data_IF_529936852052
#
_entry.id   IF_529936852052
#
_cell.length_a   1.000
_cell.length_b   1.000
_cell.length_c   1.000
_cell.angle_alpha   90.00
_cell.angle_beta   90.00
_cell.angle_gamma   90.00
#
_symmetry.space_group_name_H-M   'P 1'
#
loop_
_entity.id
_entity.type
_entity.pdbx_description
1 polymer ?
#
# COMPACT_ATOMS: atom_id res chain seq x y z
N UNK A 1 -13.93 -30.28 28.60
CA UNK A 1 -12.64 -30.26 29.60
C UNK A 1 -11.77 -30.68 29.20
N UNK A 2 -10.39 -29.94 28.82
CA UNK A 2 -9.67 -30.46 27.77
C UNK A 2 -9.15 -31.23 29.50
N UNK A 3 -8.16 -33.03 28.91
CA UNK A 3 -7.28 -33.64 29.78
C UNK A 3 -6.60 -32.66 30.73
N UNK A 4 -5.92 -32.77 31.84
CA UNK A 4 -4.65 -32.37 32.32
C UNK A 4 -3.11 -33.01 31.23
N UNK A 5 -3.41 -34.36 30.67
CA UNK A 5 -2.49 -35.00 29.79
C UNK A 5 -2.41 -34.06 28.40
N UNK A 6 -3.40 -33.97 27.87
CA UNK A 6 -3.51 -33.37 26.63
C UNK A 6 -3.58 -31.68 26.60
N UNK A 7 -3.13 -31.03 28.06
CA UNK A 7 -2.73 -29.29 28.15
C UNK A 7 -1.10 -30.16 28.31
N UNK A 8 -0.36 -30.97 29.28
CA UNK A 8 1.00 -31.51 29.19
C UNK A 8 1.21 -31.42 28.14
N UNK A 9 1.08 -32.40 27.28
CA UNK A 9 1.37 -32.71 25.82
C UNK A 9 1.80 -31.15 24.91
N UNK A 10 0.34 -30.25 24.81
CA UNK A 10 0.75 -29.00 24.44
C UNK A 10 1.84 -27.95 24.78
N UNK A 11 2.05 -28.21 26.14
CA UNK A 11 2.68 -27.44 26.63
C UNK A 11 4.20 -27.80 26.24
N UNK A 12 4.72 -28.95 26.24
CA UNK A 12 5.83 -29.58 25.54
C UNK A 12 5.94 -29.48 24.19
N UNK A 13 4.97 -29.24 23.42
CA UNK A 13 4.87 -29.22 21.99
C UNK A 13 5.09 -27.43 22.04
N UNK A 14 4.81 -26.68 22.56
CA UNK A 14 4.90 -25.51 22.15
C UNK A 14 6.44 -24.66 23.18
N UNK A 15 6.79 -25.47 23.60
CA UNK A 15 8.23 -24.95 24.71
C UNK A 15 9.05 -25.28 23.98
N UNK A 16 9.07 -26.29 22.10
CA UNK A 16 10.00 -26.15 20.95
C UNK A 16 9.59 -24.86 19.97
N UNK A 17 8.90 -24.37 19.89
CA UNK A 17 8.26 -23.75 19.11
C UNK A 17 8.62 -22.26 19.71
N UNK A 18 9.66 -21.77 18.63
CA UNK A 18 10.55 -19.93 19.46
C UNK A 18 9.19 -18.67 19.10
N UNK A 19 7.96 -19.07 18.23
CA UNK A 19 7.12 -18.07 17.58
C UNK A 19 6.35 -17.86 18.76
N UNK A 20 6.47 -17.60 19.73
CA UNK A 20 5.47 -17.09 20.46
C UNK A 20 3.68 -16.75 20.24
N UNK A 21 3.84 -16.29 18.86
CA UNK A 21 2.67 -15.82 18.13
C UNK A 21 1.78 -17.10 17.73
N UNK A 22 2.38 -18.30 17.32
CA UNK A 22 1.73 -19.37 16.82
C UNK A 22 1.38 -20.26 17.86
N UNK A 23 1.94 -20.16 18.89
CA UNK A 23 1.42 -21.13 20.75
C UNK A 23 -0.07 -21.16 20.21
N UNK A 24 -0.92 -19.84 20.26
CA UNK A 24 -2.01 -20.28 20.95
C UNK A 24 -2.69 -21.07 19.46
N UNK A 25 -1.90 -20.80 18.16
CA UNK A 25 -2.40 -21.12 17.02
C UNK A 25 -2.63 -22.94 17.13
N UNK A 26 -1.14 -23.14 17.40
CA UNK A 26 -0.72 -24.49 17.34
C UNK A 26 -1.70 -25.61 18.45
N UNK A 27 -1.98 -24.71 19.90
CA UNK A 27 -2.51 -25.33 20.95
C UNK A 27 -4.08 -25.45 20.47
N UNK A 28 -4.80 -24.62 19.62
CA UNK A 28 -5.93 -24.46 19.13
C UNK A 28 -6.47 -25.89 18.15
N UNK A 29 -5.51 -25.70 17.04
CA UNK A 29 -5.32 -26.85 15.92
C UNK A 29 -5.04 -28.14 16.93
N UNK A 30 -4.25 -28.91 17.76
CA UNK A 30 -3.27 -29.55 18.15
C UNK A 30 -4.60 -29.78 18.87
N UNK A 31 -5.03 -29.25 20.07
CA UNK A 31 -6.71 -29.63 20.57
C UNK A 31 -7.60 -30.51 20.23
N UNK A 32 -8.10 -29.58 18.73
CA UNK A 32 -8.67 -29.78 18.45
C UNK A 32 -8.56 -31.55 17.60
N UNK A 33 -7.64 -31.76 16.96
CA UNK A 33 -7.24 -32.51 16.04
C UNK A 33 -7.68 -33.62 17.42
N UNK A 34 -6.64 -33.41 18.98
CA UNK A 34 -6.58 -34.67 19.37
C UNK A 34 -8.27 -34.61 20.25
N UNK A 35 -9.15 -33.88 20.32
CA UNK A 35 -10.82 -34.10 20.82
C UNK A 35 -10.85 -35.04 19.94
N UNK A 36 -10.94 -34.66 18.46
CA UNK A 36 -11.56 -35.41 17.00
C UNK A 36 -10.57 -36.80 17.70
N UNK A 37 -9.84 -37.25 18.00
CA UNK A 37 -9.37 -39.01 17.66
C UNK A 37 -9.90 -39.62 18.87
N UNK A 38 -9.82 -38.57 20.11
CA UNK A 38 -10.22 -39.24 21.40
C UNK A 38 -11.62 -39.61 20.83
N UNK A 39 -12.96 -38.52 20.78
CA UNK A 39 -13.84 -39.30 20.11
C UNK A 39 -14.25 -40.45 19.48
N UNK A 40 -12.86 -40.18 18.49
CA UNK A 40 -13.12 -41.58 17.23
C UNK A 40 -12.97 -42.93 17.89
N UNK A 41 -11.87 -43.16 18.77
CA UNK A 41 -12.07 -44.18 19.95
C UNK A 41 -12.94 -44.43 21.21
N UNK A 42 -13.01 -43.06 21.41
CA UNK A 42 -14.76 -43.96 21.99
C UNK A 42 -15.62 -44.57 21.71
N UNK A 43 -16.06 -44.20 19.74
CA UNK A 43 -16.66 -44.66 19.39
C UNK A 43 -16.65 -46.13 19.06
N UNK A 44 -15.20 -46.88 19.40
CA UNK A 44 -14.55 -47.91 19.17
C UNK A 44 -14.75 -48.65 20.74
N UNK A 45 -15.85 -48.04 21.16
CA UNK A 45 -16.07 -49.07 22.52
C UNK A 45 -14.84 -48.62 23.85
N UNK A 46 -13.67 -48.11 23.45
CA UNK A 46 -12.31 -47.76 24.20
C UNK A 46 -12.91 -46.60 25.71
N UNK A 47 -12.44 -47.16 27.03
CA UNK A 47 -12.89 -46.34 28.56
C UNK A 47 -12.28 -45.06 27.86
N UNK A 48 -12.45 -43.83 28.67
CA UNK A 48 -11.88 -42.36 28.06
C UNK A 48 -10.34 -42.40 28.47
N UNK A 49 -9.93 -43.22 29.31
CA UNK A 49 -8.45 -42.96 29.68
C UNK A 49 -7.30 -43.69 29.11
N UNK A 50 -7.85 -44.55 27.90
CA UNK A 50 -7.45 -45.91 26.69
C UNK A 50 -7.55 -45.19 25.93
N UNK A 51 -8.61 -44.00 25.29
CA UNK A 51 -9.01 -43.27 24.46
C UNK A 51 -7.89 -42.09 24.34
N UNK A 52 -7.34 -41.51 25.58
CA UNK A 52 -6.95 -40.29 25.78
C UNK A 52 -5.37 -40.70 25.67
N UNK A 53 -4.88 -42.09 26.11
CA UNK A 53 -3.73 -42.70 26.03
C UNK A 53 -3.23 -43.31 24.45
N UNK A 54 -4.24 -43.76 23.62
CA UNK A 54 -4.04 -44.06 22.38
C UNK A 54 -3.76 -42.96 21.59
N UNK A 55 -4.69 -41.85 21.92
CA UNK A 55 -4.75 -40.32 21.08
C UNK A 55 -3.03 -40.12 21.24
N UNK A 56 -2.64 -39.76 22.22
CA UNK A 56 -1.29 -39.02 22.74
C UNK A 56 -0.33 -40.31 22.06
N UNK A 57 -0.88 -41.25 21.83
CA UNK A 57 0.49 -42.07 21.42
C UNK A 57 0.41 -42.16 19.89
N UNK A 58 -0.35 -42.17 19.41
CA UNK A 58 -0.55 -41.90 17.77
C UNK A 58 -0.17 -40.27 18.06
N UNK A 59 -0.26 -38.91 18.36
CA UNK A 59 0.06 -37.92 17.98
C UNK A 59 2.18 -37.85 18.30
N UNK A 60 2.33 -39.25 18.37
CA UNK A 60 3.83 -39.43 18.60
C UNK A 60 4.38 -38.69 19.72
N UNK A 61 5.86 -38.39 19.54
CA UNK A 61 6.51 -37.19 20.51
C UNK A 61 6.62 -36.22 20.21
N UNK A 62 5.78 -35.29 21.78
CA UNK A 62 5.61 -34.06 21.79
C UNK A 62 7.10 -32.94 21.30
N UNK A 63 8.25 -33.65 21.51
CA UNK A 63 9.18 -32.18 21.08
C UNK A 63 9.72 -32.21 19.59
N UNK A 64 9.61 -33.67 18.95
CA UNK A 64 9.84 -34.32 17.65
C UNK A 64 8.85 -33.03 16.96
N UNK A 65 7.56 -33.19 17.11
CA UNK A 65 5.94 -32.32 16.74
C UNK A 65 6.67 -30.99 16.55
N UNK A 66 6.85 -30.57 17.91
CA UNK A 66 7.19 -29.51 17.98
C UNK A 66 8.24 -28.35 17.70
N UNK A 67 9.54 -29.74 17.11
CA UNK A 67 10.74 -29.05 16.64
C UNK A 67 10.14 -29.25 14.79
N UNK A 68 9.07 -29.75 14.26
CA UNK A 68 8.60 -30.01 13.24
C UNK A 68 7.69 -28.45 12.82
N UNK A 69 6.67 -28.22 14.20
CA UNK A 69 5.78 -26.92 13.98
C UNK A 69 6.69 -25.96 14.21
N UNK A 70 7.74 -25.62 14.72
CA UNK A 70 9.03 -24.67 14.73
C UNK A 70 9.43 -24.64 13.23
N UNK A 71 9.58 -25.25 12.42
CA UNK A 71 10.04 -25.03 11.21
C UNK A 71 8.96 -24.84 10.25
N UNK A 72 8.05 -25.27 10.47
CA UNK A 72 6.72 -24.89 9.63
C UNK A 72 6.04 -22.95 9.94
N UNK A 73 6.06 -22.94 11.23
CA UNK A 73 5.82 -21.18 12.04
C UNK A 73 6.80 -20.19 12.49
N UNK A 74 7.99 -20.68 11.89
CA UNK A 74 8.95 -19.62 11.94
C UNK A 74 8.99 -18.37 10.73
N UNK A 75 8.49 -17.42 11.24
CA UNK A 75 8.56 -15.92 11.04
C UNK A 75 9.62 -15.58 9.58
N UNK A 76 9.25 -15.59 8.36
CA UNK A 76 9.92 -15.26 7.30
C UNK A 76 10.08 -14.07 7.04
N UNK A 77 11.52 -13.44 6.02
CA UNK A 77 11.40 -11.78 6.13
C UNK A 77 11.54 -11.97 4.51
N UNK A 78 11.34 -11.53 3.94
CA UNK A 78 11.57 -10.66 2.42
C UNK A 78 12.71 -10.00 2.17
N UNK A 79 14.09 -10.82 2.12
CA UNK A 79 15.64 -10.28 2.02
C UNK A 79 15.43 -9.10 0.91
N UNK A 80 14.54 -10.09 -0.18
CA UNK A 80 14.56 -9.99 -1.58
C UNK A 80 13.99 -8.38 -1.62
N UNK A 81 12.72 -8.05 -1.03
CA UNK A 81 11.96 -6.92 -0.96
C UNK A 81 12.81 -5.95 -0.09
N UNK A 82 13.51 -6.44 0.91
CA UNK A 82 14.33 -5.36 1.91
C UNK A 82 15.42 -4.92 0.75
N UNK A 83 16.15 -5.73 0.64
CA UNK A 83 17.09 -4.72 -0.53
C UNK A 83 16.86 -4.38 -1.78
N UNK A 84 15.58 -4.44 -2.42
CA UNK A 84 15.22 -3.38 -3.37
C UNK A 84 14.44 -2.66 -2.24
N UNK A 85 13.82 -2.06 -1.52
CA UNK A 85 13.42 -1.20 -0.69
C UNK A 85 14.87 0.03 -0.65
N UNK A 86 16.20 -0.69 -0.07
CA UNK A 86 16.96 -0.10 0.57
C UNK A 86 17.44 0.73 -0.92
N UNK A 87 18.04 -0.15 -1.87
CA UNK A 87 18.11 0.33 -3.22
C UNK A 87 17.58 1.41 -3.87
N UNK A 88 16.40 1.45 -3.50
CA UNK A 88 15.27 2.60 -4.72
C UNK A 88 15.64 3.72 -3.34
N UNK A 89 15.98 3.70 -2.00
CA UNK A 89 15.76 4.39 -0.96
C UNK A 89 17.26 5.08 -1.18
N UNK A 90 18.25 4.81 -1.66
CA UNK A 90 19.28 5.50 -1.79
C UNK A 90 19.45 6.18 -3.03
N UNK A 91 18.58 6.06 -4.22
CA UNK A 91 18.44 7.13 -5.16
C UNK A 91 18.21 8.43 -4.91
N UNK A 92 16.99 8.46 -3.42
CA UNK A 92 16.79 9.31 -3.33
C UNK A 92 17.88 10.91 -2.93
N UNK A 93 19.01 10.00 -2.33
CA UNK A 93 20.08 11.06 -1.98
C UNK A 93 20.85 11.16 -3.27
N UNK A 94 20.85 10.58 -3.87
CA UNK A 94 21.83 10.77 -5.60
C UNK A 94 20.94 12.02 -5.66
N UNK A 95 19.30 12.07 -5.73
CA UNK A 95 18.48 13.12 -6.07
C UNK A 95 18.96 14.44 -5.78
N UNK A 96 19.04 14.38 -4.36
CA UNK A 96 18.99 15.42 -3.64
C UNK A 96 20.73 15.87 -3.99
N UNK A 97 21.38 15.14 -4.25
CA UNK A 97 23.22 15.89 -4.34
C UNK A 97 22.86 17.12 -5.48
N UNK A 98 22.53 17.15 -6.62
CA UNK A 98 22.40 18.15 -7.50
C UNK A 98 21.03 19.65 -7.17
N UNK A 99 20.54 19.12 -5.86
CA UNK A 99 19.80 20.72 -5.14
C UNK A 99 20.74 21.92 -4.45
N UNK A 100 20.43 22.83 -4.81
CA UNK A 100 21.13 23.90 -4.08
C UNK A 100 20.85 24.04 -2.40
N UNK A 101 21.93 23.77 -1.92
CA UNK A 101 21.85 23.26 -0.03
C UNK A 101 21.93 21.94 -0.08
N UNK A 102 22.44 20.85 -0.90
CA UNK A 102 22.16 19.76 -0.75
C UNK A 102 22.19 18.85 0.15
N UNK A 103 23.35 19.60 1.22
CA UNK A 103 23.74 19.23 2.64
C UNK A 103 22.74 19.19 3.39
N UNK A 104 21.52 20.29 3.97
CA UNK A 104 20.33 20.39 4.55
C UNK A 104 19.31 19.62 4.01
N UNK A 105 19.28 19.48 2.40
CA UNK A 105 17.89 18.38 1.97
C UNK A 105 18.25 17.17 2.49
N UNK A 106 19.62 16.26 2.48
CA UNK A 106 20.20 15.28 2.56
C UNK A 106 20.31 15.27 4.15
N UNK A 107 20.53 16.05 5.10
CA UNK A 107 20.03 16.06 6.38
C UNK A 107 18.77 15.52 6.88
N UNK A 108 17.92 16.28 6.12
CA UNK A 108 16.67 16.19 6.53
C UNK A 108 15.89 14.78 6.19
N UNK A 109 16.59 14.68 5.25
CA UNK A 109 16.28 13.32 4.80
C UNK A 109 16.32 12.25 4.91
N UNK A 110 18.04 12.40 5.95
CA UNK A 110 17.87 11.35 6.54
C UNK A 110 17.54 10.60 7.94
N UNK A 111 16.58 12.16 8.38
CA UNK A 111 15.90 12.00 9.64
C UNK A 111 14.69 11.47 9.19
N UNK A 112 14.18 11.79 8.31
CA UNK A 112 13.42 11.25 7.38
C UNK A 112 12.80 9.72 7.30
N UNK A 113 14.18 9.16 6.76
CA UNK A 113 14.37 7.65 6.20
C UNK A 113 14.46 6.84 7.79
N UNK A 114 14.75 7.97 8.99
CA UNK A 114 15.25 6.98 9.87
C UNK A 114 13.97 6.76 10.62
N UNK A 115 12.73 7.86 10.80
CA UNK A 115 11.36 8.01 10.96
C UNK A 115 10.66 6.45 10.15
N UNK A 116 10.78 6.24 9.08
CA UNK A 116 10.89 5.22 8.46
C UNK A 116 11.18 4.36 8.55
N UNK A 117 12.27 3.95 8.98
CA UNK A 117 12.98 2.52 9.20
C UNK A 117 12.26 2.11 10.60
N UNK A 118 12.11 3.25 11.50
CA UNK A 118 10.94 2.56 12.96
C UNK A 118 9.86 2.42 12.44
N UNK A 119 9.16 3.43 11.55
CA UNK A 119 7.52 3.37 11.55
C UNK A 119 7.70 1.41 11.10
N UNK A 120 8.66 0.98 10.03
CA UNK A 120 8.91 -0.16 9.02
C UNK A 120 8.30 -1.19 10.43
N UNK A 121 9.81 -1.35 11.44
CA UNK A 121 9.98 -2.06 12.63
C UNK A 121 8.72 -2.11 13.27
N UNK A 122 8.23 -0.73 13.95
CA UNK A 122 7.44 -0.76 14.94
C UNK A 122 6.23 -1.80 14.27
N UNK A 123 5.74 -1.51 12.57
CA UNK A 123 4.42 -2.24 11.97
C UNK A 123 4.97 -3.61 12.02
N UNK A 124 6.12 -4.55 12.25
CA UNK A 124 6.54 -5.65 12.03
C UNK A 124 6.36 -6.18 13.60
N UNK A 125 6.17 -5.63 14.85
CA UNK A 125 5.96 -6.37 15.93
C UNK A 125 4.42 -5.71 16.64
N UNK A 126 3.41 -4.92 15.50
CA UNK A 126 2.38 -4.99 15.37
C UNK A 126 1.14 -6.05 15.01
N UNK A 127 0.23 -6.71 15.81
CA UNK A 127 -0.72 -7.40 15.03
C UNK A 127 -1.65 -7.01 13.59
N UNK A 128 -1.47 -7.24 12.13
CA UNK A 128 -2.34 -6.49 11.47
C UNK A 128 -3.82 -7.04 11.53
N UNK A 129 -3.89 -7.88 12.02
CA UNK A 129 -5.34 -8.81 12.08
C UNK A 129 -6.32 -7.87 12.84
N UNK A 130 -5.75 -7.35 13.30
CA UNK A 130 -6.43 -6.55 14.64
C UNK A 130 -7.04 -5.36 13.82
N UNK A 131 -6.43 -4.93 12.44
CA UNK A 131 -7.15 -3.55 12.22
C UNK A 131 -8.41 -3.48 11.14
N UNK A 132 -8.59 -5.09 10.78
CA UNK A 132 -9.83 -5.63 10.37
C UNK A 132 -11.09 -5.04 11.16
N UNK A 133 -10.96 -5.27 12.62
CA UNK A 133 -11.76 -4.69 13.31
C UNK A 133 -12.31 -2.94 13.32
N UNK A 134 -11.11 -2.67 13.25
CA UNK A 134 -11.28 -0.99 13.57
C UNK A 134 -11.60 -0.19 11.75
N UNK A 135 -12.10 -1.14 10.94
CA UNK A 135 -12.48 -0.58 9.46
C UNK A 135 -13.42 0.90 9.76
N UNK A 136 -14.56 0.68 10.82
CA UNK A 136 -15.41 2.04 11.04
C UNK A 136 -14.59 2.91 11.49
N UNK A 137 -13.54 3.13 12.44
CA UNK A 137 -12.59 4.22 13.54
C UNK A 137 -11.94 4.40 12.14
N UNK A 138 -11.22 3.75 11.02
CA UNK A 138 -10.28 4.19 9.99
C UNK A 138 -10.99 5.28 9.17
N UNK A 139 -12.79 4.91 8.79
CA UNK A 139 -12.96 5.32 7.93
C UNK A 139 -13.53 6.69 8.26
N UNK A 140 -14.16 6.35 9.45
CA UNK A 140 -15.12 7.86 10.00
C UNK A 140 -13.43 8.95 10.44
N UNK A 141 -12.31 8.50 11.04
CA UNK A 141 -11.13 9.46 10.89
C UNK A 141 -10.60 10.19 9.78
N UNK A 142 -10.91 9.36 8.82
CA UNK A 142 -10.48 9.90 7.41
C UNK A 142 -11.53 10.93 6.55
N UNK A 143 -12.81 10.60 7.15
CA UNK A 143 -13.77 11.35 6.74
C UNK A 143 -13.66 12.71 7.50
N UNK A 144 -13.30 12.83 8.55
CA UNK A 144 -14.00 13.65 9.35
C UNK A 144 -12.24 14.64 9.27
N UNK A 145 -11.21 14.06 8.98
CA UNK A 145 -9.50 14.35 8.77
C UNK A 145 -9.80 15.23 7.44
N UNK A 146 -10.62 14.76 6.19
CA UNK A 146 -10.67 15.68 4.94
C UNK A 146 -12.02 16.72 5.47
N UNK A 147 -12.52 16.69 6.09
CA UNK A 147 -13.97 17.06 5.84
C UNK A 147 -13.36 18.29 6.80
N UNK A 148 -13.09 18.31 7.64
CA UNK A 148 -12.09 19.33 8.82
C UNK A 148 -10.89 20.81 7.35
N UNK A 149 -10.51 19.66 6.99
CA UNK A 149 -9.17 20.62 5.60
C UNK A 149 -9.97 20.72 5.31
N UNK A 150 -11.33 20.66 4.45
CA UNK A 150 -12.30 21.24 3.22
C UNK A 150 -12.86 22.33 4.08
N UNK A 151 -13.18 22.67 5.05
CA UNK A 151 -13.61 23.78 5.97
C UNK A 151 -12.40 24.80 6.18
N UNK A 152 -11.61 23.93 7.59
CA UNK A 152 -11.05 24.63 8.15
C UNK A 152 -9.54 24.91 8.25
N UNK A 153 -9.44 24.05 6.44
CA UNK A 153 -8.01 24.14 6.54
C UNK A 153 -7.46 25.67 5.72
N UNK A 154 -5.99 25.65 6.28
CA UNK A 154 -5.21 26.86 5.57
C UNK A 154 -5.25 26.58 3.95
N UNK A 155 -5.27 27.68 3.04
CA UNK A 155 -5.51 28.07 1.57
C UNK A 155 -4.33 28.21 1.00
N UNK A 156 -3.13 27.28 0.14
CA UNK A 156 -1.46 27.73 -0.26
C UNK A 156 -2.34 26.99 -1.65
N UNK A 157 -1.68 27.75 -2.16
CA UNK A 157 -1.56 28.33 -4.04
C UNK A 157 -3.36 27.44 -4.48
N UNK A 158 -4.25 28.02 -3.79
CA UNK A 158 -5.59 27.71 -3.80
C UNK A 158 -6.44 26.74 -3.48
N UNK A 159 -5.22 25.73 -3.04
CA UNK A 159 -5.40 24.15 -2.17
C UNK A 159 -5.43 23.93 -0.93
N UNK A 160 -6.57 23.91 -0.10
CA UNK A 160 -6.76 23.46 1.09
C UNK A 160 -6.34 21.89 1.37
N UNK A 161 -5.27 21.53 1.41
CA UNK A 161 -4.66 20.10 1.72
C UNK A 161 -3.49 19.95 2.58
N UNK A 162 -3.17 20.95 3.68
CA UNK A 162 -2.00 20.93 3.80
C UNK A 162 -2.53 21.85 5.53
N UNK A 163 -2.29 20.85 6.66
CA UNK A 163 -2.19 21.40 7.71
C UNK A 163 -0.87 21.92 8.48
N UNK A 164 -0.71 22.54 9.48
CA UNK A 164 0.35 23.63 9.84
C UNK A 164 0.55 23.03 11.35
N UNK A 165 1.54 22.06 12.10
CA UNK A 165 1.98 21.70 12.93
C UNK A 165 3.05 22.37 13.56
N UNK A 166 3.74 23.55 14.22
CA UNK A 166 4.65 24.58 14.17
C UNK A 166 4.93 24.59 12.32
N UNK A 167 6.22 24.44 12.66
CA UNK A 167 6.70 24.89 11.07
C UNK A 167 6.68 23.77 10.58
N UNK A 168 5.70 22.30 10.79
CA UNK A 168 5.71 21.16 9.80
C UNK A 168 4.30 21.50 8.98
N UNK A 169 4.66 21.52 7.88
CA UNK A 169 3.50 20.96 6.78
C UNK A 169 2.94 19.68 6.67
N UNK A 170 2.02 19.09 7.11
CA UNK A 170 0.94 18.14 6.83
C UNK A 170 0.35 18.11 5.95
N UNK A 171 1.00 17.14 4.90
CA UNK A 171 -0.19 16.66 3.93
C UNK A 171 -1.28 15.63 4.48
N UNK A 172 -2.34 16.40 4.31
CA UNK A 172 -3.61 15.74 4.91
C UNK A 172 -4.26 14.49 4.23
N UNK A 173 -4.00 14.64 3.05
CA UNK A 173 -4.88 13.77 1.75
C UNK A 173 -4.27 12.63 1.60
N UNK A 174 -2.67 12.60 2.09
CA UNK A 174 -1.86 11.21 2.09
C UNK A 174 -2.42 10.56 3.52
N UNK A 175 -2.44 11.31 4.40
CA UNK A 175 -2.86 10.72 5.62
C UNK A 175 -4.53 10.34 5.56
N UNK A 176 -5.04 10.73 4.94
CA UNK A 176 -6.70 10.42 4.81
C UNK A 176 -6.82 9.21 3.61
N UNK A 177 -6.13 8.67 2.67
CA UNK A 177 -5.27 8.49 1.93
C UNK A 177 -5.10 6.93 2.46
N UNK A 178 -3.76 6.85 3.54
CA UNK A 178 -3.66 5.82 4.44
C UNK A 178 -5.19 5.50 5.24
N UNK A 179 -5.79 6.01 5.86
CA UNK A 179 -6.88 5.88 6.79
C UNK A 179 -8.07 5.18 6.09
N UNK A 180 -8.03 5.41 4.68
CA UNK A 180 -9.19 5.09 3.96
C UNK A 180 -8.76 3.23 3.02
N UNK A 181 -7.42 3.74 2.63
CA UNK A 181 -7.08 1.77 2.66
C UNK A 181 -6.87 1.10 3.85
N UNK A 182 -7.05 1.73 4.65
CA UNK A 182 -6.93 0.68 5.97
C UNK A 182 -8.72 0.09 6.19
N UNK A 183 -9.38 1.29 5.96
CA UNK A 183 -11.00 1.29 6.30
C UNK A 183 -11.23 0.24 4.59
N UNK A 184 -10.75 0.29 3.34
CA UNK A 184 -11.26 -0.45 2.38
C UNK A 184 -10.86 -1.84 2.67
N UNK A 185 -9.75 -1.96 3.40
CA UNK A 185 -9.19 -3.49 3.49
C UNK A 185 -10.36 -4.22 4.68
N UNK A 186 -10.28 -3.85 5.43
CA UNK A 186 -11.49 -4.55 6.40
C UNK A 186 -13.11 -4.43 5.92
N UNK A 187 -13.51 -3.59 5.13
CA UNK A 187 -14.73 -3.99 4.35
C UNK A 187 -14.73 -4.65 3.77
N UNK A 188 -13.80 -4.88 2.65
CA UNK A 188 -13.56 -5.92 1.59
C UNK A 188 -13.44 -6.83 2.02
N UNK A 189 -12.39 -7.20 2.90
CA UNK A 189 -12.78 -8.53 3.83
C UNK A 189 -13.90 -9.33 4.37
N UNK A 190 -15.05 -8.33 4.51
CA UNK A 190 -16.22 -8.88 5.38
C UNK A 190 -17.62 -8.28 4.10
N UNK A 191 -16.89 -8.48 3.06
CA UNK A 191 -17.60 -8.19 1.83
C UNK A 191 -19.26 -9.13 1.85
N UNK A 192 -18.93 -10.09 1.75
CA UNK A 192 -20.21 -11.24 2.05
C UNK A 192 -21.70 -10.54 2.75
N UNK A 193 -21.32 -9.43 3.22
CA UNK A 193 -21.85 -8.97 4.39
C UNK A 193 -23.11 -7.90 3.49
N UNK A 194 -22.48 -7.73 2.80
CA UNK A 194 -23.20 -6.87 1.57
C UNK A 194 -23.98 -6.94 0.13
N UNK A 195 -24.22 -8.66 0.51
CA UNK A 195 -25.04 -9.10 -0.86
C UNK A 195 -26.37 -8.53 -1.13
N UNK A 196 -27.12 -8.06 -0.47
CA UNK A 196 -28.04 -7.59 -0.37
C UNK A 196 -28.32 -6.42 -1.05
N UNK A 197 -29.42 -5.50 -1.94
CA UNK A 197 -29.61 -4.23 -2.88
C UNK A 197 -29.29 -3.12 -1.89
N UNK A 198 -30.04 -3.03 -0.63
CA UNK A 198 -29.47 -2.06 0.03
C UNK A 198 -28.27 -1.62 0.51
N UNK A 199 -27.50 -2.66 1.15
CA UNK A 199 -26.09 -2.55 1.46
C UNK A 199 -24.84 -2.58 0.34
N UNK A 200 -25.72 -2.84 -0.80
CA UNK A 200 -24.68 -2.57 -2.36
C UNK A 200 -24.94 -1.22 -2.41
N UNK A 201 -25.64 -0.40 -2.13
CA UNK A 201 -26.06 1.04 -2.39
C UNK A 201 -25.47 1.74 -1.25
N UNK A 202 -25.34 1.50 -0.10
CA UNK A 202 -24.44 1.96 0.82
C UNK A 202 -22.50 1.63 0.78
N UNK A 203 -22.62 0.87 -0.07
CA UNK A 203 -21.28 0.42 -0.44
C UNK A 203 -20.58 1.40 -1.70
N UNK A 204 -21.58 1.48 -2.41
CA UNK A 204 -21.43 2.73 -3.79
C UNK A 204 -21.48 4.13 -2.77
N UNK A 205 -21.96 4.43 -1.84
CA UNK A 205 -21.94 5.58 -1.11
C UNK A 205 -20.85 5.96 -0.69
N UNK A 206 -20.15 4.98 -0.01
CA UNK A 206 -19.38 5.10 0.89
C UNK A 206 -18.11 4.87 -0.05
N UNK A 207 -17.98 4.30 -1.06
CA UNK A 207 -17.13 4.47 -1.59
C UNK A 207 -16.76 5.91 -2.61
N UNK A 208 -17.52 6.29 -3.38
CA UNK A 208 -17.57 8.12 -3.84
C UNK A 208 -17.90 8.74 -2.83
N UNK A 209 -17.64 8.61 -1.58
CA UNK A 209 -18.16 10.00 -0.94
C UNK A 209 -16.29 10.52 -0.09
N UNK A 210 -15.48 9.44 -0.33
CA UNK A 210 -13.84 9.93 -0.18
C UNK A 210 -13.20 10.73 -0.84
N UNK A 211 -13.64 9.76 -2.32
CA UNK A 211 -13.27 10.19 -3.74
C UNK A 211 -13.97 11.53 -3.95
N UNK A 212 -15.23 12.13 -3.63
CA UNK A 212 -16.04 13.55 -3.75
C UNK A 212 -14.97 14.37 -2.74
N UNK A 213 -14.54 14.14 -1.93
CA UNK A 213 -13.79 14.78 -0.66
C UNK A 213 -12.72 15.30 -1.32
N UNK A 214 -11.46 14.27 -2.21
CA UNK A 214 -10.63 14.58 -2.13
C UNK A 214 -10.65 15.71 -3.72
N UNK A 215 -11.90 15.25 -4.43
CA UNK A 215 -11.72 16.53 -5.98
C UNK A 215 -12.64 17.88 -4.83
N UNK A 216 -12.95 17.70 -4.15
CA UNK A 216 -13.44 18.79 -3.21
C UNK A 216 -12.06 19.40 -2.85
N UNK A 217 -11.59 19.47 -2.29
CA UNK A 217 -9.76 19.32 -1.75
C UNK A 217 -8.73 19.93 -3.14
N UNK A 218 -9.59 20.11 -4.56
CA UNK A 218 -8.50 19.42 -6.19
C UNK A 218 -7.28 19.16 -5.73
N UNK A 219 -7.37 17.54 -5.19
CA UNK A 219 -6.25 17.28 -5.05
C UNK A 219 -7.05 15.68 -6.16
N UNK A 220 -6.91 16.12 -7.08
CA UNK A 220 -7.13 14.64 -8.44
C UNK A 220 -6.09 13.43 -8.03
N UNK A 221 -5.10 13.86 -7.85
CA UNK A 221 -4.20 12.96 -7.85
C UNK A 221 -4.28 11.94 -7.07
N UNK A 222 -5.22 12.40 -4.93
CA UNK A 222 -5.19 11.47 -4.09
C UNK A 222 -6.92 10.79 -4.60
N UNK A 223 -7.38 11.40 -5.18
CA UNK A 223 -9.10 10.69 -5.69
C UNK A 223 -8.63 9.13 -6.63
N UNK A 224 -7.99 9.74 -7.42
CA UNK A 224 -7.44 8.54 -8.54
C UNK A 224 -6.62 7.28 -7.86
N UNK A 225 -5.66 7.83 -6.84
CA UNK A 225 -5.18 7.01 -6.05
C UNK A 225 -6.39 5.88 -4.95
N UNK A 226 -7.03 6.62 -4.50
CA UNK A 226 -8.22 6.27 -3.34
C UNK A 226 -8.84 5.38 -4.68
N UNK A 227 -9.26 5.97 -5.96
CA UNK A 227 -9.94 4.65 -6.69
C UNK A 227 -9.67 3.64 -6.97
N UNK A 228 -8.66 3.68 -7.10
CA UNK A 228 -7.30 2.32 -7.90
C UNK A 228 -6.92 1.47 -6.65
N UNK A 229 -6.73 1.99 -5.91
CA UNK A 229 -6.33 1.12 -4.58
C UNK A 229 -7.79 0.68 -4.15
N UNK A 230 -8.88 1.11 -3.95
CA UNK A 230 -10.20 0.72 -3.62
C UNK A 230 -10.52 -0.63 -4.16
N UNK A 231 -10.46 0.14 -5.55
CA UNK A 231 -11.43 -0.89 -6.92
C UNK A 231 -10.74 -2.50 -6.99
N UNK A 232 -9.10 -2.03 -7.09
CA UNK A 232 -8.04 -3.16 -6.78
C UNK A 232 -8.80 -3.94 -5.26
N UNK A 233 -9.18 -3.56 -4.51
CA UNK A 233 -9.17 -4.63 -3.03
C UNK A 233 -10.78 -5.18 -3.54
N UNK A 234 -11.87 -4.09 -3.98
CA UNK A 234 -13.13 -4.88 -4.54
C UNK A 234 -12.53 -6.03 -5.44
N UNK A 235 -12.33 -5.67 -5.97
CA UNK A 235 -11.91 -6.91 -7.45
C UNK A 235 -11.36 -8.45 -7.21
N UNK A 236 -10.55 -7.99 -5.63
CA UNK A 236 -10.34 -9.26 -5.21
C UNK A 236 -10.62 -9.65 -3.52
N UNK A 237 -11.93 -8.95 -3.49
CA UNK A 237 -12.81 -9.09 -2.56
C UNK A 237 -13.51 -10.85 -2.81
N UNK A 238 -14.11 -11.54 -1.34
CA UNK A 238 -15.07 -12.66 -1.60
C UNK A 238 -16.38 -12.47 -2.63
N UNK A 239 -16.44 -11.60 -2.67
CA UNK A 239 -18.16 -11.08 -3.79
C UNK A 239 -18.66 -12.52 -4.88
N UNK A 240 -19.37 -12.86 -4.40
CA UNK A 240 -20.02 -13.43 -5.56
C UNK A 240 -19.93 -13.18 -6.95
N UNK A 241 -19.60 -13.00 -8.17
CA UNK A 241 -19.18 -13.19 -9.52
C UNK A 241 -20.37 -12.22 -9.99
N UNK A 242 -21.80 -12.60 -10.07
CA UNK A 242 -22.41 -12.13 -10.38
C UNK A 242 -23.21 -10.33 -9.12
N UNK A 243 -22.90 -10.32 -7.88
CA UNK A 243 -22.59 -9.44 -7.30
C UNK A 243 -21.76 -8.08 -7.77
N UNK A 244 -20.22 -8.68 -7.97
CA UNK A 244 -19.23 -8.28 -8.46
C UNK A 244 -19.12 -7.38 -9.69
N UNK A 245 -19.81 -8.17 -10.23
CA UNK A 245 -19.75 -7.19 -11.79
C UNK A 245 -20.84 -6.39 -11.77
N UNK A 246 -22.46 -6.98 -10.98
CA UNK A 246 -23.36 -5.21 -10.77
C UNK A 246 -22.74 -4.63 -10.15
N UNK A 247 -21.65 -4.44 -9.28
CA UNK A 247 -20.90 -3.19 -8.45
C UNK A 247 -19.85 -2.81 -9.34
N UNK A 248 -19.56 -3.65 -10.17
CA UNK A 248 -18.15 -2.74 -10.34
C UNK A 248 -18.97 -1.72 -11.67
N UNK A 249 -20.47 -2.47 -12.62
CA UNK A 249 -21.53 -1.95 -13.56
C UNK A 249 -21.78 -0.58 -13.10
N UNK A 250 -22.15 -0.45 -11.73
CA UNK A 250 -22.44 0.58 -11.08
C UNK A 250 -21.48 1.67 -10.64
N UNK A 251 -20.39 1.41 -10.25
CA UNK A 251 -19.60 2.07 -10.47
C UNK A 251 -19.14 2.73 -11.81
N UNK A 252 -18.72 2.25 -12.31
CA UNK A 252 -18.47 2.39 -13.78
C UNK A 252 -19.60 3.41 -14.63
N UNK A 253 -21.00 3.35 -14.18
CA UNK A 253 -21.73 4.05 -14.75
C UNK A 253 -22.18 5.49 -13.93
N UNK A 254 -21.64 5.31 -12.93
CA UNK A 254 -21.43 6.66 -11.68
C UNK A 254 -20.36 7.59 -12.13
N UNK A 255 -19.07 6.68 -12.38
CA UNK A 255 -17.70 7.37 -12.86
C UNK A 255 -18.03 8.08 -14.35
N UNK A 256 -19.01 7.38 -15.14
CA UNK A 256 -19.22 7.98 -16.69
C UNK A 256 -19.80 9.11 -16.61
N UNK A 257 -20.96 9.39 -15.58
CA UNK A 257 -22.04 10.37 -15.13
C UNK A 257 -21.07 11.46 -14.74
N UNK A 258 -20.33 11.15 -13.77
CA UNK A 258 -19.37 12.27 -13.04
C UNK A 258 -18.08 12.82 -13.83
N UNK A 259 -18.10 12.32 -15.27
CA UNK A 259 -17.08 12.92 -16.08
C UNK A 259 -17.27 13.67 -16.71
N UNK A 260 -18.66 13.26 -17.29
CA UNK A 260 -19.98 14.17 -18.19
C UNK A 260 -20.11 15.64 -17.62
N UNK A 261 -20.10 15.19 -16.09
CA UNK A 261 -20.56 16.42 -15.15
C UNK A 261 -19.70 17.33 -15.29
N UNK A 262 -18.54 16.82 -14.79
CA UNK A 262 -17.26 17.56 -14.75
C UNK A 262 -17.04 18.33 -15.86
N UNK A 263 -16.98 17.57 -17.41
CA UNK A 263 -16.56 18.23 -18.50
C UNK A 263 -17.66 19.07 -18.60
N UNK A 264 -18.91 19.02 -18.31
CA UNK A 264 -19.97 19.87 -18.93
C UNK A 264 -19.70 21.42 -17.77
N UNK A 265 -19.54 21.54 -16.46
CA UNK A 265 -19.09 22.60 -15.71
C UNK A 265 -17.56 23.19 -15.57
N UNK A 266 -16.43 22.14 -16.20
CA UNK A 266 -15.05 22.77 -16.32
C UNK A 266 -14.66 22.46 -17.50
N UNK A 267 -15.41 22.82 -18.60
CA UNK A 267 -14.98 22.35 -20.11
C UNK A 267 -13.82 22.96 -20.42
N UNK A 268 -13.82 24.11 -20.17
CA UNK A 268 -12.62 25.22 -20.61
C UNK A 268 -11.75 24.89 -20.04
N UNK A 269 -11.31 24.78 -18.51
CA UNK A 269 -10.07 24.38 -17.76
C UNK A 269 -9.81 22.86 -18.42
N UNK A 270 -10.59 21.79 -18.63
CA UNK A 270 -10.26 20.63 -18.79
C UNK A 270 -9.96 20.67 -19.94
N UNK A 271 -10.30 21.26 -21.42
CA UNK A 271 -9.73 21.30 -22.60
C UNK A 271 -8.40 21.70 -23.07
N UNK A 272 -8.17 23.49 -21.75
CA UNK A 272 -6.90 24.40 -22.50
C UNK A 272 -5.84 22.77 -21.32
N UNK A 273 -6.53 22.41 -20.55
CA UNK A 273 -4.96 21.66 -19.97
C UNK A 273 -4.75 20.37 -21.02
N UNK A 274 -5.69 19.77 -21.31
CA UNK A 274 -5.94 18.82 -22.39
C UNK A 274 -5.08 19.45 -23.68
N UNK A 275 -5.86 20.26 -24.20
CA UNK A 275 -4.97 21.17 -25.58
C UNK A 275 -3.01 21.51 -25.46
N UNK A 276 -2.59 21.35 -23.85
CA UNK A 276 -1.28 21.70 -23.42
C UNK A 276 -0.22 20.33 -23.63
N UNK A 277 -1.31 19.07 -23.28
CA UNK A 277 -1.11 17.87 -22.97
C UNK A 277 -1.22 16.96 -24.21
N UNK A 278 -2.31 17.38 -25.19
CA UNK A 278 -2.17 16.90 -26.75
C UNK A 278 -1.05 17.80 -27.45
N UNK A 279 -1.41 18.68 -27.43
CA UNK A 279 -0.72 19.67 -28.60
C UNK A 279 0.20 20.62 -27.67
N UNK A 280 1.19 20.31 -27.13
CA UNK A 280 2.64 21.20 -26.47
C UNK A 280 2.93 22.28 -27.08
N UNK A 281 2.60 22.06 -28.66
CA UNK A 281 3.30 23.36 -29.61
C UNK A 281 2.50 23.97 -29.93
N UNK A 282 1.13 23.94 -29.38
CA UNK A 282 0.25 25.39 -29.79
C UNK A 282 -0.23 26.21 -28.57
N UNK A 283 0.71 26.52 -27.39
CA UNK A 283 1.15 27.19 -26.33
C UNK A 283 2.33 26.83 -25.50
N UNK A 284 3.52 26.79 -25.91
CA UNK A 284 4.69 26.36 -25.50
C UNK A 284 5.12 27.15 -24.21
N UNK A 285 4.87 28.61 -24.30
CA UNK A 285 4.42 29.54 -23.36
C UNK A 285 3.91 29.73 -21.82
N UNK A 286 2.46 28.63 -22.15
CA UNK A 286 1.41 28.64 -21.38
C UNK A 286 1.40 27.15 -20.86
N UNK A 287 0.32 26.35 -21.37
CA UNK A 287 -0.04 25.02 -20.70
C UNK A 287 0.98 23.92 -21.69
N UNK A 288 1.75 24.21 -22.73
CA UNK A 288 2.79 23.31 -23.04
C UNK A 288 3.75 23.29 -22.63
N UNK A 289 4.15 24.15 -21.98
CA UNK A 289 5.60 24.60 -21.59
C UNK A 289 5.87 23.29 -20.69
N UNK A 290 5.65 22.92 -20.14
CA UNK A 290 6.33 21.80 -18.97
C UNK A 290 6.44 20.59 -19.88
N UNK A 291 5.71 20.60 -20.63
CA UNK A 291 5.84 19.46 -21.82
C UNK A 291 7.32 19.49 -22.69
N UNK A 292 7.16 20.91 -23.36
CA UNK A 292 8.50 21.26 -23.87
C UNK A 292 9.47 20.55 -23.05
N UNK A 293 10.02 21.15 -22.05
CA UNK A 293 10.74 21.22 -21.41
C UNK A 293 11.50 20.16 -21.14
N UNK A 294 10.05 18.97 -20.68
CA UNK A 294 10.23 17.89 -21.00
C UNK A 294 10.97 16.80 -21.78
N UNK A 295 10.40 17.37 -22.95
CA UNK A 295 10.71 16.92 -24.26
C UNK A 295 12.66 17.27 -25.00
N UNK A 296 13.02 18.52 -24.26
CA UNK A 296 14.44 18.95 -24.29
C UNK A 296 15.18 18.69 -22.88
N UNK A 297 14.57 17.62 -21.89
CA UNK A 297 15.59 17.42 -20.76
C UNK A 297 15.92 16.04 -21.17
N UNK A 298 14.94 15.23 -21.87
CA UNK A 298 15.04 13.73 -22.64
C UNK A 298 16.23 13.56 -23.86
N UNK A 299 16.09 14.77 -24.75
CA UNK A 299 16.68 15.05 -25.88
C UNK A 299 17.84 14.99 -25.59
N UNK A 300 18.77 15.71 -24.42
CA UNK A 300 19.46 16.06 -23.74
C UNK A 300 20.56 15.14 -22.70
N UNK A 301 19.50 13.93 -22.48
CA UNK A 301 20.25 13.40 -21.31
C UNK A 301 21.30 12.00 -21.85
N UNK A 302 21.28 11.87 -22.58
CA UNK A 302 22.80 10.83 -23.37
C UNK A 302 22.45 9.63 -22.75
N UNK A 303 23.26 8.80 -22.84
CA UNK A 303 23.42 7.02 -22.19
C UNK A 303 23.74 7.32 -20.63
N UNK A 304 24.64 8.29 -20.89
CA UNK A 304 25.25 8.50 -19.35
C UNK A 304 25.20 9.88 -18.66
N UNK A 305 24.61 10.64 -19.14
CA UNK A 305 23.79 11.28 -18.86
C UNK A 305 24.44 13.20 -18.45
N UNK A 306 24.54 14.13 -18.02
CA UNK A 306 25.15 15.36 -17.87
C UNK A 306 25.83 15.68 -16.50
N UNK A 307 25.59 14.88 -15.44
CA UNK A 307 26.09 14.90 -14.39
C UNK A 307 24.74 16.06 -13.46
N UNK A 308 25.38 16.50 -12.43
CA UNK A 308 24.44 17.30 -11.58
C UNK A 308 24.90 18.50 -11.73
N UNK A 309 24.54 19.43 -12.90
CA UNK A 309 25.10 20.33 -13.17
C UNK A 309 24.00 21.91 -12.39
N UNK A 310 23.97 22.40 -12.03
CA UNK A 310 23.18 23.60 -10.93
C UNK A 310 22.74 24.89 -11.96
N UNK A 311 23.50 24.92 -13.33
CA UNK A 311 22.34 25.61 -14.67
C UNK A 311 22.32 25.12 -15.70
N UNK A 312 21.20 23.51 -15.24
CA UNK A 312 20.91 23.11 -16.33
C UNK A 312 19.41 23.39 -16.88
N UNK A 313 18.90 22.33 -17.90
CA UNK A 313 17.46 22.93 -18.41
C UNK A 313 16.76 22.35 -17.05
N UNK A 314 16.86 21.87 -16.44
CA UNK A 314 16.25 20.68 -15.26
C UNK A 314 15.66 21.95 -14.41
N UNK A 315 16.79 22.94 -14.29
CA UNK A 315 15.82 23.63 -13.23
C UNK A 315 14.80 24.53 -13.26
N UNK A 316 14.26 25.04 -14.60
CA UNK A 316 13.44 25.60 -15.65
C UNK A 316 11.69 24.38 -15.08
N UNK A 317 11.60 23.30 -14.46
CA UNK A 317 11.12 22.57 -13.95
C UNK A 317 10.42 23.04 -12.48
N UNK A 318 11.50 24.00 -11.70
CA UNK A 318 10.93 24.52 -10.32
C UNK A 318 11.40 23.20 -9.83
N UNK A 319 10.40 22.87 -8.60
CA UNK A 319 10.38 21.60 -7.73
C UNK A 319 10.93 20.27 -8.32
N UNK A 320 11.90 20.37 -9.52
CA UNK A 320 12.04 18.94 -9.76
C UNK A 320 12.49 17.65 -8.73
N UNK A 321 13.00 18.16 -8.01
CA UNK A 321 12.90 17.25 -7.04
C UNK A 321 11.95 16.15 -6.12
N UNK A 322 10.84 16.67 -6.18
CA UNK A 322 9.81 16.66 -5.61
C UNK A 322 8.91 15.87 -6.69
N UNK A 323 8.46 16.66 -7.96
CA UNK A 323 7.84 16.39 -9.31
C UNK A 323 7.98 15.76 -10.31
N UNK A 324 9.16 16.34 -10.74
CA UNK A 324 10.05 15.38 -11.53
C UNK A 324 11.17 14.76 -11.56
N UNK A 325 11.64 14.21 -10.52
CA UNK A 325 12.71 13.37 -10.35
C UNK A 325 12.86 12.59 -10.88
N UNK A 326 12.18 11.83 -11.70
CA UNK A 326 12.58 10.64 -12.87
C UNK A 326 13.30 11.27 -14.36
N UNK A 327 12.58 12.25 -14.86
CA UNK A 327 13.39 12.88 -15.99
C UNK A 327 14.32 14.14 -15.45
N UNK A 328 14.74 14.46 -13.96
CA UNK A 328 15.88 14.98 -13.74
C UNK A 328 17.27 13.89 -13.27
N UNK A 329 16.50 12.26 -12.91
CA UNK A 329 17.78 11.52 -12.98
C UNK A 329 18.49 10.79 -14.22
N UNK A 330 17.38 10.69 -15.30
CA UNK A 330 17.83 10.27 -16.42
C UNK A 330 18.78 11.47 -17.02
N UNK A 331 18.57 12.59 -16.92
CA UNK A 331 19.13 13.80 -17.55
C UNK A 331 20.68 13.84 -17.17
N UNK A 332 20.35 13.72 -15.62
CA UNK A 332 21.90 13.48 -14.48
C UNK A 332 22.83 12.60 -14.77
N UNK A 333 22.41 11.31 -14.35
CA UNK A 333 22.65 10.10 -14.89
C UNK A 333 22.29 9.30 -16.05
N UNK A 334 21.28 9.74 -17.16
CA UNK A 334 21.68 8.99 -18.23
C UNK A 334 20.88 8.03 -18.19
N UNK A 335 20.26 7.77 -19.52
CA UNK A 335 19.43 6.43 -19.52
C UNK A 335 19.54 5.23 -19.03
N UNK A 336 20.54 4.78 -19.15
CA UNK A 336 21.33 3.63 -18.71
C UNK A 336 20.96 3.26 -17.38
N UNK A 337 21.02 4.61 -16.77
CA UNK A 337 20.58 4.94 -15.11
C UNK A 337 19.03 4.85 -14.90
N UNK A 338 18.26 5.34 -15.85
CA UNK A 338 16.70 5.26 -16.20
C UNK A 338 16.17 4.26 -16.18
N UNK A 339 16.61 3.39 -16.86
CA UNK A 339 16.52 1.97 -17.28
C UNK A 339 16.67 1.12 -16.22
N UNK A 340 17.82 1.01 -15.62
CA UNK A 340 17.96 0.20 -14.31
C UNK A 340 16.95 0.75 -13.00
N UNK A 341 16.51 2.22 -13.29
CA UNK A 341 15.55 2.65 -11.88
C UNK A 341 14.66 1.80 -12.37
N UNK A 342 14.12 2.31 -13.44
CA UNK A 342 12.87 1.58 -13.97
C UNK A 342 12.36 -0.12 -13.40
N UNK A 343 13.33 -0.66 -13.72
CA UNK A 343 13.62 -2.38 -13.57
C UNK A 343 13.45 -3.22 -11.93
N UNK A 344 14.12 -1.83 -11.18
CA UNK A 344 14.27 -1.63 -10.19
C UNK A 344 12.49 -1.53 -8.82
N UNK A 345 11.87 -0.38 -9.47
CA UNK A 345 10.49 -0.38 -9.36
C UNK A 345 9.81 -1.43 -9.92
N UNK A 346 9.96 -1.60 -11.16
CA UNK A 346 8.80 -2.82 -11.96
C UNK A 346 8.78 -3.92 -10.78
N UNK A 347 10.68 -4.59 -10.53
CA UNK A 347 10.86 -5.73 -9.78
C UNK A 347 10.57 -5.29 -8.28
N UNK A 348 10.70 -4.58 -7.54
CA UNK A 348 9.50 -4.25 -6.35
C UNK A 348 8.56 -4.49 -6.31
N UNK A 349 7.37 -3.81 -7.32
CA UNK A 349 5.98 -4.14 -7.27
C UNK A 349 5.70 -4.91 -7.77
N UNK A 350 6.44 -6.22 -8.54
CA UNK A 350 6.22 -7.25 -9.13
C UNK A 350 6.03 -8.57 -7.77
N UNK A 351 7.42 -7.91 -6.84
CA UNK A 351 7.78 -8.90 -5.98
C UNK A 351 6.53 -8.62 -4.82
N UNK A 352 6.55 -7.20 -4.60
CA UNK A 352 5.59 -6.72 -3.47
C UNK A 352 3.90 -7.45 -3.74
N UNK A 353 3.36 -7.83 -5.11
CA UNK A 353 2.20 -7.87 -5.47
C UNK A 353 2.45 -9.82 -5.50
N UNK A 354 3.50 -10.04 -5.85
CA UNK A 354 3.26 -11.86 -5.14
C UNK A 354 3.33 -12.30 -4.05
N UNK A 355 3.72 -11.49 -3.08
CA UNK A 355 3.70 -11.63 -1.80
C UNK A 355 1.93 -11.62 -1.51
N UNK A 356 1.28 -11.46 -2.36
CA UNK A 356 -0.20 -10.97 -1.66
C UNK A 356 -1.01 -12.45 -2.28
N UNK A 357 -0.24 -13.25 -3.16
CA UNK A 357 -0.82 -14.46 -3.85
C UNK A 357 -0.27 -15.39 -3.13
N UNK A 358 1.14 -15.06 -2.29
CA UNK A 358 1.68 -16.27 -1.12
C UNK A 358 1.32 -16.28 0.49
N UNK A 359 0.12 -15.70 0.23
CA UNK A 359 -0.77 -15.06 1.25
C UNK A 359 -1.88 -15.89 1.61
N UNK A 360 -2.10 -16.77 2.95
CA UNK A 360 -3.55 -17.21 2.70
C UNK A 360 -4.52 -16.73 3.71
N UNK A 361 -4.07 -15.40 4.35
CA UNK A 361 -5.27 -14.82 4.64
C UNK A 361 -5.70 -13.84 4.32
N UNK A 362 -7.35 -13.61 3.93
CA UNK A 362 -7.50 -12.93 3.02
C UNK A 362 -7.60 -11.55 3.20
N UNK A 363 -7.66 -11.34 4.21
CA UNK A 363 -7.52 -9.63 4.73
C UNK A 363 -6.34 -9.31 4.45
N UNK A 364 -4.71 -9.78 5.09
CA UNK A 364 -3.79 -9.29 4.92
C UNK A 364 -3.23 -9.68 2.91
N UNK A 365 -4.12 -10.45 2.03
CA UNK A 365 -3.92 -10.37 1.23
C UNK A 365 -4.32 -9.04 0.48
N UNK A 366 -5.72 -8.53 0.77
CA UNK A 366 -6.67 -7.23 0.51
C UNK A 366 -5.24 -6.29 0.71
N UNK A 367 -4.97 -6.34 2.20
CA UNK A 367 -4.00 -5.17 2.37
C UNK A 367 -2.81 -5.36 1.42
N UNK A 368 -1.97 -6.01 0.77
CA UNK A 368 -1.17 -6.27 0.25
C UNK A 368 -1.15 -5.82 -1.18
N UNK A 369 -2.45 -6.36 -1.71
CA UNK A 369 -3.06 -5.71 -3.30
C UNK A 369 -3.37 -4.27 -2.98
N UNK A 370 -3.75 -3.61 -2.17
CA UNK A 370 -4.05 -2.26 -2.24
C UNK A 370 -2.51 -1.78 -1.83
N UNK A 371 -2.07 -1.84 -0.89
CA UNK A 371 -0.76 -0.99 -0.88
C UNK A 371 0.45 -1.40 -2.42
N UNK A 372 0.06 -2.43 -2.92
CA UNK A 372 0.78 -2.81 -4.17
C UNK A 372 0.42 -1.69 -5.30
N UNK A 373 -1.25 -1.16 -5.32
CA UNK A 373 -1.79 -0.50 -6.22
C UNK A 373 -0.81 0.95 -5.79
N UNK A 374 -1.48 1.39 -4.33
CA UNK A 374 -0.48 2.63 -4.20
C UNK A 374 0.67 2.72 -4.32
N UNK A 375 1.34 1.76 -4.40
CA UNK A 375 3.06 1.99 -5.06
C UNK A 375 2.89 2.13 -6.62
N UNK A 376 2.35 0.99 -7.49
CA UNK A 376 2.59 0.98 -8.56
C UNK A 376 2.18 2.05 -9.41
N UNK A 377 0.65 2.75 -9.18
CA UNK A 377 -0.21 3.47 -9.37
C UNK A 377 0.99 4.69 -9.79
N UNK A 378 1.54 5.66 -8.43
CA UNK A 378 2.07 6.69 -8.60
C UNK A 378 3.91 6.79 -9.87
N UNK A 379 4.56 5.52 -9.25
CA UNK A 379 5.69 5.56 -9.89
C UNK A 379 5.72 5.02 -11.39
N UNK A 380 4.23 4.58 -11.82
CA UNK A 380 4.22 4.42 -13.43
C UNK A 380 3.78 5.65 -13.65
N UNK A 381 3.06 6.28 -13.22
CA UNK A 381 2.53 7.54 -13.85
C UNK A 381 3.03 8.71 -13.60
N UNK A 382 4.07 8.63 -12.54
CA UNK A 382 5.61 9.24 -12.79
C UNK A 382 6.53 8.91 -14.07
N UNK A 383 6.45 8.23 -14.12
CA UNK A 383 7.23 7.65 -14.94
C UNK A 383 7.07 8.25 -16.84
N UNK A 384 5.64 7.99 -16.72
CA UNK A 384 4.87 7.95 -18.09
C UNK A 384 4.65 9.69 -17.94
N UNK A 385 4.55 10.52 -17.12
CA UNK A 385 4.52 11.76 -17.14
C UNK A 385 5.54 12.43 -17.22
N UNK A 386 6.80 11.84 -16.76
CA UNK A 386 8.09 11.89 -17.67
C UNK A 386 8.29 12.20 -19.14
N UNK A 387 7.67 10.95 -19.60
CA UNK A 387 7.46 10.90 -21.36
C UNK A 387 6.51 11.87 -22.23
N UNK A 388 5.74 12.39 -21.17
CA UNK A 388 4.54 13.27 -22.05
C UNK A 388 3.32 12.76 -22.28
N UNK A 389 3.37 11.43 -21.70
CA UNK A 389 2.52 10.21 -22.23
C UNK A 389 1.24 10.21 -21.59
N UNK A 390 0.76 10.73 -20.23
CA UNK A 390 -0.20 11.31 -19.41
C UNK A 390 -0.25 12.54 -18.95
N UNK A 391 -1.34 12.76 -18.69
CA UNK A 391 -1.35 14.62 -18.00
C UNK A 391 -0.50 14.65 -16.68
N UNK A 392 0.28 15.88 -16.66
CA UNK A 392 0.48 16.51 -15.36
C UNK A 392 -0.06 16.48 -14.28
N UNK A 393 0.45 15.24 -13.22
CA UNK A 393 -0.63 15.25 -11.99
C UNK A 393 1.03 14.93 -10.59
N UNK A 394 0.10 15.58 -9.75
CA UNK A 394 1.09 15.37 -8.59
C UNK A 394 1.78 13.92 -7.81
N UNK A 395 1.69 12.96 -9.15
CA UNK A 395 2.23 12.04 -8.09
C UNK A 395 3.83 11.82 -8.52
N UNK A 396 4.47 11.26 -7.31
CA UNK A 396 6.11 11.35 -7.18
C UNK A 396 6.21 9.42 -6.95
N UNK A 397 7.56 9.58 -7.06
CA UNK A 397 8.37 8.18 -7.33
C UNK A 397 8.26 7.57 -5.89
N UNK A 398 7.34 6.83 -5.39
CA UNK A 398 7.91 6.13 -3.69
C UNK A 398 9.21 5.88 -3.41
N UNK A 399 9.49 6.60 -2.14
CA UNK A 399 11.29 6.21 -1.68
C UNK A 399 11.91 7.38 -2.23
N UNK A 400 11.60 7.83 -3.63
CA UNK A 400 13.09 8.48 -4.44
C UNK A 400 12.74 10.18 -3.96
N UNK A 401 11.25 10.43 -4.14
CA UNK A 401 10.79 11.75 -4.02
C UNK A 401 11.48 12.54 -2.02
N UNK A 402 11.76 14.06 -2.52
CA UNK A 402 12.00 14.42 -1.35
C UNK A 402 10.37 14.97 -0.50
N UNK A 403 9.82 14.13 -0.08
CA UNK A 403 8.25 14.14 0.94
C UNK A 403 8.42 13.55 2.24
N UNK A 404 8.74 14.24 3.25
CA UNK A 404 8.55 13.66 4.70
C UNK A 404 7.44 12.89 5.19
N UNK A 405 6.20 13.27 4.51
CA UNK A 405 4.91 13.02 5.31
C UNK A 405 4.81 11.88 4.72
N UNK A 406 4.61 11.89 2.92
CA UNK A 406 4.58 11.38 2.23
C UNK A 406 5.76 9.55 2.31
N UNK A 407 6.83 9.88 2.81
CA UNK A 407 7.85 8.85 3.05
C UNK A 407 6.83 7.66 4.03
N UNK A 408 6.50 8.70 5.30
CA UNK A 408 6.52 8.00 6.46
C UNK A 408 5.05 7.55 5.85
N UNK A 409 4.56 7.40 4.89
CA UNK A 409 3.00 6.60 4.34
C UNK A 409 3.34 5.39 3.56
N UNK A 410 4.11 5.56 3.26
CA UNK A 410 4.90 4.72 2.63
C UNK A 410 5.52 3.68 2.97
N UNK A 411 6.44 3.73 4.42
CA UNK A 411 7.32 3.40 5.42
C UNK A 411 6.08 2.70 5.78
N UNK A 412 4.81 3.24 6.29
CA UNK A 412 3.70 2.32 7.14
C UNK A 412 2.95 1.30 6.11
N UNK A 413 2.69 1.53 4.81
CA UNK A 413 2.13 0.64 3.61
C UNK A 413 3.55 -0.36 3.75
N UNK A 414 4.36 -0.05 3.35
CA UNK A 414 5.82 -1.02 3.17
C UNK A 414 5.82 -2.19 4.52
N UNK A 415 5.90 -1.49 5.73
CA UNK A 415 5.85 -2.28 6.73
C UNK A 415 4.44 -3.39 7.23
N UNK A 416 3.39 -2.83 6.55
CA UNK A 416 2.35 -3.47 6.75
C UNK A 416 2.33 -5.17 5.69
N UNK A 417 2.60 -4.67 4.46
CA UNK A 417 3.44 -6.15 2.97
C UNK A 417 4.34 -6.49 4.33
N UNK A 418 5.28 -6.50 4.48
CA UNK A 418 6.35 -6.96 5.25
C UNK A 418 5.93 -7.85 6.34
N UNK A 419 5.24 -7.09 7.18
CA UNK A 419 4.32 -8.14 8.27
C UNK A 419 3.23 -9.59 7.61
N UNK A 420 2.51 -8.49 6.80
CA UNK A 420 1.55 -10.16 6.11
C UNK A 420 2.75 -11.16 5.70
N UNK A 421 3.67 -10.72 4.78
CA UNK A 421 4.80 -11.92 4.33
C UNK A 421 5.01 -12.36 5.57
N UNK A 422 5.53 -11.67 6.60
CA UNK A 422 6.51 -12.71 8.07
C UNK A 422 5.05 -13.79 8.78
N UNK A 423 4.00 -13.63 8.84
CA UNK A 423 3.16 -14.24 9.18
C UNK A 423 2.37 -14.79 8.19
N UNK A 424 2.61 -15.04 6.73
CA UNK A 424 1.74 -15.90 6.03
C UNK A 424 1.76 -17.70 6.24
N UNK A 425 2.42 -17.95 7.22
CA UNK A 425 2.71 -19.60 7.32
C UNK A 425 2.38 -19.24 8.96
N UNK A 426 1.55 -18.61 9.41
CA UNK A 426 0.76 -18.31 10.61
C UNK A 426 -0.57 -18.42 10.87
N UNK A 427 -1.34 -18.48 9.94
CA UNK A 427 -2.58 -18.43 9.32
C UNK A 427 -3.26 -20.04 9.34
N UNK A 428 -4.05 -20.29 10.03
CA UNK A 428 -5.16 -21.24 10.01
C UNK A 428 -5.27 -21.86 8.49
N UNK A 429 -4.65 -22.78 7.82
CA UNK A 429 -5.76 -22.82 7.02
C UNK A 429 -7.06 -23.19 6.86
N UNK A 430 -7.77 -22.14 6.59
CA UNK A 430 -9.60 -22.88 6.21
C UNK A 430 -9.64 -23.46 5.14
N UNK A 431 -9.11 -25.04 5.30
CA UNK A 431 -9.94 -25.91 4.92
C UNK A 431 -11.24 -25.92 4.25
#
# INVERSE_FOLDING_TARGET
>A
MSSSKFEEFLEKVTSRVKSKEAHALIKKELSNHMHELRQTYQKEELCVEDAEEKTLQKMGNAYTLGEQLNKLHKPRMDWVLITLFVLISSVSFLLLSGVVNASHYMGRQAIWFTLAVIVIVSILFFDYRRLKKGWLFFYVSGFLLLLYTSFLGPTQNGMRRTIWIGDLSVDVTVIGLALFFLAWAGISSNMLRFTDWKKQLLLVCLFWTPAYLFLSLPDFASSVLYLVCTFSMILFSSLPKKVLVRLVSVNVLVFSLLLLLLWKVRTYSITTRLTGFLNPEADPSGQGYIYMVLKDIFSQAGWFGNGFQTDSVVHQLGNFHIDFAFPYLVYSLGWAFGIVLCTLLLLFIYRMTMNAFKTNDHFGRLLVIGASALFAMPALWSILMGFGMVPIMDFSLPFITYRGIRLLVYALLFGIVLNVYRRKDMVESTI
#
